data_IF_302218189958
#
_entry.id   IF_302218189958
#
_cell.length_a   1.000
_cell.length_b   1.000
_cell.length_c   1.000
_cell.angle_alpha   90.00
_cell.angle_beta   90.00
_cell.angle_gamma   90.00
#
_symmetry.space_group_name_H-M   'P 1'
#
loop_
_entity.id
_entity.type
_entity.pdbx_description
1 polymer ?
#
# COMPACT_ATOMS: atom_id res chain seq x y z
N UNK A 1 57.98 -34.15 -74.47
CA UNK A 1 58.34 -32.79 -74.46
C UNK A 1 56.64 -31.88 -73.74
N UNK A 2 56.50 -30.85 -73.42
CA UNK A 2 57.12 -30.62 -72.22
C UNK A 2 55.89 -30.09 -70.98
N UNK A 3 55.76 -29.99 -70.29
CA UNK A 3 54.70 -29.92 -69.16
C UNK A 3 55.38 -28.03 -68.62
N UNK A 4 54.41 -27.13 -68.94
CA UNK A 4 54.96 -25.92 -68.08
C UNK A 4 53.45 -25.05 -67.60
N UNK A 5 53.69 -25.06 -65.88
CA UNK A 5 52.80 -24.60 -65.03
C UNK A 5 52.71 -23.18 -65.57
N UNK A 6 52.14 -22.14 -65.23
CA UNK A 6 51.87 -20.72 -65.05
C UNK A 6 51.62 -20.37 -63.93
N UNK A 7 51.94 -19.91 -62.56
CA UNK A 7 51.24 -19.08 -61.83
C UNK A 7 50.82 -17.87 -61.49
N UNK A 8 49.58 -17.90 -61.17
CA UNK A 8 48.89 -16.24 -60.54
C UNK A 8 50.39 -15.29 -59.99
N UNK A 9 50.22 -14.23 -60.66
CA UNK A 9 50.35 -13.02 -59.73
C UNK A 9 49.46 -11.80 -60.53
N UNK A 10 48.25 -11.37 -59.67
CA UNK A 10 47.67 -10.14 -59.35
C UNK A 10 48.33 -9.37 -58.74
N UNK A 11 48.09 -7.79 -59.40
CA UNK A 11 49.00 -6.90 -58.46
C UNK A 11 48.44 -6.08 -57.23
N UNK A 12 48.71 -6.32 -56.05
CA UNK A 12 48.52 -5.77 -55.15
C UNK A 12 48.18 -4.09 -55.26
N UNK A 13 47.12 -3.89 -55.00
CA UNK A 13 46.45 -2.09 -55.03
C UNK A 13 46.47 -1.89 -53.19
N UNK A 14 48.03 -1.31 -52.70
CA UNK A 14 48.34 -1.06 -51.72
C UNK A 14 47.50 0.53 -51.44
N UNK A 15 46.17 -0.07 -50.65
CA UNK A 15 45.72 1.52 -50.59
C UNK A 15 45.90 1.91 -49.15
N UNK A 16 47.18 3.11 -49.33
CA UNK A 16 47.51 4.02 -48.61
C UNK A 16 46.62 4.79 -48.18
N UNK A 17 45.61 4.81 -46.96
CA UNK A 17 45.30 5.86 -45.87
C UNK A 17 46.33 6.17 -45.04
N UNK A 18 46.02 7.84 -45.61
CA UNK A 18 46.84 8.76 -44.70
C UNK A 18 46.66 8.41 -42.83
N UNK A 19 47.80 8.09 -42.19
CA UNK A 19 47.46 7.57 -40.58
C UNK A 19 47.28 8.77 -39.60
N UNK A 20 46.34 9.98 -40.24
CA UNK A 20 45.82 11.01 -39.59
C UNK A 20 44.37 10.79 -39.27
N UNK A 21 43.96 10.25 -40.57
CA UNK A 21 42.72 9.85 -40.65
C UNK A 21 42.25 8.86 -39.92
N UNK A 22 42.78 7.79 -40.14
CA UNK A 22 42.89 6.70 -39.30
C UNK A 22 43.01 6.93 -37.57
N UNK A 23 43.76 7.84 -37.38
CA UNK A 23 43.68 8.07 -35.76
C UNK A 23 42.36 8.88 -35.01
N UNK A 24 41.70 9.82 -36.03
CA UNK A 24 40.89 10.38 -35.73
C UNK A 24 39.05 9.63 -35.89
N UNK A 25 39.36 8.33 -36.67
CA UNK A 25 37.80 7.29 -36.59
C UNK A 25 38.61 6.18 -35.63
N UNK A 26 39.31 6.46 -34.75
CA UNK A 26 39.95 5.59 -33.64
C UNK A 26 39.35 6.49 -32.47
N UNK A 27 39.19 7.99 -32.25
CA UNK A 27 38.79 8.81 -31.35
C UNK A 27 36.94 8.38 -31.25
N UNK A 28 36.75 8.94 -32.62
CA UNK A 28 35.12 9.03 -32.44
C UNK A 28 34.46 7.65 -32.38
N UNK A 29 35.36 6.57 -32.50
CA UNK A 29 34.61 4.68 -32.13
C UNK A 29 34.92 5.14 -30.53
N UNK A 30 35.98 5.42 -29.82
CA UNK A 30 36.08 5.72 -27.94
C UNK A 30 34.86 6.20 -27.72
N UNK A 31 33.88 7.32 -28.34
CA UNK A 31 33.24 8.01 -27.32
C UNK A 31 31.79 7.86 -27.96
N UNK A 32 31.50 6.88 -28.50
CA UNK A 32 29.92 6.64 -28.54
C UNK A 32 29.56 5.55 -27.49
N UNK A 33 28.49 5.95 -27.14
CA UNK A 33 27.51 5.17 -26.06
C UNK A 33 27.34 3.72 -26.16
N UNK A 34 27.69 2.71 -25.59
CA UNK A 34 27.02 1.23 -25.89
C UNK A 34 26.54 0.82 -24.48
N UNK A 35 25.32 -0.28 -25.08
CA UNK A 35 24.77 -0.69 -23.73
C UNK A 35 26.23 -1.63 -22.88
N UNK A 36 27.02 -1.94 -23.72
CA UNK A 36 28.16 -2.44 -22.20
C UNK A 36 28.65 -1.29 -21.47
N UNK A 37 28.76 -0.31 -21.66
CA UNK A 37 29.44 0.89 -21.07
C UNK A 37 28.49 1.18 -20.19
N UNK A 38 26.86 1.64 -20.49
CA UNK A 38 25.43 1.58 -19.47
C UNK A 38 25.24 0.33 -18.35
N UNK A 39 26.00 -0.52 -18.89
CA UNK A 39 25.72 -1.76 -17.89
C UNK A 39 27.08 -1.85 -16.69
N UNK A 40 28.14 -1.31 -16.59
CA UNK A 40 29.38 -1.20 -15.91
C UNK A 40 28.95 0.26 -14.82
N UNK A 41 27.95 0.84 -15.32
CA UNK A 41 27.50 2.10 -14.62
C UNK A 41 26.35 2.13 -13.69
N UNK A 42 26.89 2.60 -12.61
CA UNK A 42 25.57 2.70 -11.46
C UNK A 42 24.41 3.32 -11.77
N UNK A 43 23.12 2.91 -11.35
CA UNK A 43 22.03 3.00 -11.77
C UNK A 43 21.51 4.69 -12.52
N UNK A 44 22.05 5.36 -11.79
CA UNK A 44 21.82 6.89 -11.33
C UNK A 44 22.42 7.34 -12.43
N UNK A 45 23.38 7.70 -13.05
CA UNK A 45 24.49 7.96 -13.65
C UNK A 45 24.23 7.01 -15.03
N UNK A 46 24.03 5.51 -15.11
CA UNK A 46 22.94 5.29 -16.33
C UNK A 46 21.57 5.62 -16.33
N UNK A 47 20.87 5.93 -16.05
CA UNK A 47 19.78 6.86 -16.26
C UNK A 47 19.95 8.06 -16.59
N UNK A 48 21.08 9.05 -16.15
CA UNK A 48 21.43 10.53 -16.81
C UNK A 48 21.63 9.89 -18.44
N UNK A 49 22.97 9.26 -18.30
CA UNK A 49 23.68 8.85 -19.96
C UNK A 49 22.61 8.33 -20.61
N UNK A 50 21.14 7.55 -20.59
CA UNK A 50 20.15 7.31 -21.51
C UNK A 50 19.74 8.53 -21.70
N UNK A 51 19.41 9.68 -20.89
CA UNK A 51 18.73 10.94 -21.26
C UNK A 51 19.06 12.20 -21.98
N UNK A 52 20.60 11.64 -21.98
CA UNK A 52 21.18 12.93 -22.63
C UNK A 52 21.58 12.20 -23.61
N UNK A 53 21.87 10.95 -24.05
CA UNK A 53 21.79 10.36 -25.62
C UNK A 53 20.47 10.67 -26.51
N UNK A 54 19.30 10.86 -25.78
CA UNK A 54 17.80 10.96 -26.12
C UNK A 54 17.74 12.36 -26.53
N UNK A 55 18.02 13.26 -26.07
CA UNK A 55 18.23 14.75 -26.26
C UNK A 55 18.90 14.96 -26.92
N UNK A 56 20.07 13.93 -27.19
CA UNK A 56 20.92 14.54 -28.37
C UNK A 56 20.76 13.50 -29.15
N UNK A 57 19.83 12.89 -29.77
CA UNK A 57 19.13 11.92 -30.81
C UNK A 57 20.48 10.88 -31.07
N UNK A 58 21.18 10.42 -30.00
CA UNK A 58 22.34 9.99 -30.37
C UNK A 58 22.07 8.53 -30.26
N UNK A 59 22.24 7.59 -31.23
CA UNK A 59 21.96 6.26 -31.28
C UNK A 59 22.80 5.50 -30.38
N UNK A 60 22.21 4.67 -28.86
CA UNK A 60 23.11 3.56 -28.25
C UNK A 60 23.36 2.36 -29.18
N UNK A 61 24.40 2.44 -29.35
CA UNK A 61 25.07 1.26 -30.14
C UNK A 61 25.15 -0.28 -29.28
N UNK A 62 24.55 -0.90 -30.00
CA UNK A 62 24.75 -2.15 -29.81
C UNK A 62 23.27 -3.10 -28.90
N UNK A 63 23.33 -4.76 -29.07
CA UNK A 63 22.20 -5.62 -28.54
C UNK A 63 21.95 -5.07 -26.89
N UNK A 64 21.31 -4.87 -26.92
CA UNK A 64 19.96 -4.72 -25.47
C UNK A 64 20.21 -5.75 -24.87
N UNK A 65 21.11 -6.65 -24.38
CA UNK A 65 20.96 -7.77 -23.68
C UNK A 65 19.52 -7.73 -23.59
N UNK A 66 18.34 -8.60 -24.29
CA UNK A 66 17.37 -8.94 -23.83
C UNK A 66 17.58 -10.09 -22.38
N UNK A 67 17.19 -9.56 -20.91
CA UNK A 67 17.12 -10.14 -19.98
C UNK A 67 16.10 -11.38 -20.60
N UNK A 68 17.16 -12.49 -20.39
CA UNK A 68 16.33 -13.63 -20.38
C UNK A 68 14.97 -13.44 -19.27
N UNK A 69 14.08 -13.07 -19.95
CA UNK A 69 13.08 -13.47 -19.17
C UNK A 69 12.72 -14.95 -18.82
N UNK A 70 12.83 -15.47 -17.67
CA UNK A 70 13.22 -16.97 -17.40
C UNK A 70 11.80 -17.52 -18.31
N UNK A 71 11.96 -18.37 -19.18
CA UNK A 71 10.90 -19.01 -20.03
C UNK A 71 10.13 -19.81 -19.26
N UNK A 72 9.11 -18.76 -18.57
CA UNK A 72 7.85 -19.49 -17.90
C UNK A 72 8.40 -20.04 -16.69
N UNK A 73 8.29 -19.47 -15.60
CA UNK A 73 8.47 -20.26 -14.16
C UNK A 73 7.95 -21.32 -14.30
N UNK A 74 8.55 -22.48 -14.85
CA UNK A 74 8.29 -23.66 -14.36
C UNK A 74 8.37 -23.75 -12.85
N UNK A 75 6.73 -23.37 -12.10
CA UNK A 75 6.23 -23.51 -10.98
C UNK A 75 7.03 -24.89 -10.64
N UNK A 76 7.75 -25.12 -10.06
CA UNK A 76 8.28 -26.38 -8.94
C UNK A 76 7.40 -26.78 -8.42
N UNK A 77 6.67 -28.68 -8.19
CA UNK A 77 5.61 -29.31 -8.13
C UNK A 77 4.98 -28.30 -6.66
N UNK A 78 5.86 -28.24 -5.85
CA UNK A 78 6.35 -27.65 -4.65
C UNK A 78 5.53 -26.47 -4.22
N UNK A 79 5.64 -25.24 -5.56
CA UNK A 79 4.92 -23.91 -5.72
C UNK A 79 3.32 -24.57 -6.50
N UNK A 80 3.30 -25.66 -6.74
CA UNK A 80 1.74 -25.26 -7.61
C UNK A 80 0.70 -26.25 -6.36
N UNK A 81 1.91 -27.11 -5.88
CA UNK A 81 1.10 -27.79 -4.48
C UNK A 81 0.36 -26.61 -3.22
N UNK A 82 1.58 -25.57 -2.97
CA UNK A 82 1.42 -24.01 -1.99
C UNK A 82 -0.01 -23.52 -2.36
N UNK A 83 0.30 -23.37 -4.21
CA UNK A 83 -0.64 -22.39 -4.71
C UNK A 83 -2.08 -23.09 -4.74
N UNK A 84 -2.42 -24.44 -4.79
CA UNK A 84 -3.25 -25.42 -4.65
C UNK A 84 -3.84 -25.31 -3.15
N UNK A 85 -2.98 -25.71 -1.83
CA UNK A 85 -3.59 -25.18 -0.20
C UNK A 85 -4.12 -23.76 -0.13
N UNK A 86 -3.44 -23.11 -0.43
CA UNK A 86 -3.97 -21.96 -0.50
C UNK A 86 -5.14 -21.48 -0.98
N UNK A 87 -5.25 -21.86 -2.49
CA UNK A 87 -6.87 -22.00 -2.77
C UNK A 87 -7.72 -22.54 -2.43
N UNK A 88 -7.74 -23.60 -2.14
CA UNK A 88 -8.45 -24.73 -1.20
C UNK A 88 -8.75 -23.73 0.23
N UNK A 89 -7.91 -23.56 0.84
CA UNK A 89 -8.37 -23.04 2.09
C UNK A 89 -8.68 -21.70 1.74
N UNK A 90 -8.70 -20.79 0.81
CA UNK A 90 -9.44 -19.49 0.55
C UNK A 90 -10.89 -19.86 0.70
N UNK A 91 -11.00 -21.53 -0.49
CA UNK A 91 -12.39 -21.56 -0.52
C UNK A 91 -13.17 -22.05 0.40
N UNK A 92 -12.86 -22.52 1.07
CA UNK A 92 -13.19 -23.05 2.72
C UNK A 92 -13.41 -21.89 3.68
N UNK A 93 -12.43 -21.10 3.32
CA UNK A 93 -13.07 -20.10 4.74
C UNK A 93 -14.21 -18.64 3.65
N UNK A 94 -14.15 -18.55 2.11
CA UNK A 94 -15.55 -18.07 1.55
C UNK A 94 -16.84 -19.05 1.81
N UNK A 95 -17.02 -20.05 1.37
CA UNK A 95 -17.58 -20.93 2.20
C UNK A 95 -17.85 -20.62 3.31
N UNK A 96 -17.73 -21.16 4.22
CA UNK A 96 -17.82 -20.69 6.06
C UNK A 96 -18.04 -19.09 5.52
N UNK A 97 -17.63 -18.37 5.04
CA UNK A 97 -18.10 -16.73 5.51
C UNK A 97 -19.32 -16.48 4.73
N UNK A 98 -19.75 -17.05 3.67
CA UNK A 98 -21.33 -17.10 3.34
C UNK A 98 -22.17 -17.96 3.93
N UNK A 99 -21.96 -19.56 4.53
CA UNK A 99 -22.42 -19.87 5.35
C UNK A 99 -23.01 -18.94 6.77
N UNK A 100 -22.05 -18.34 7.08
CA UNK A 100 -22.01 -17.64 8.07
C UNK A 100 -22.95 -15.92 8.35
N UNK A 101 -23.11 -15.47 7.10
CA UNK A 101 -23.95 -14.66 6.11
C UNK A 101 -24.84 -15.28 6.19
N UNK A 102 -25.32 -16.30 5.81
CA UNK A 102 -27.35 -17.01 6.10
C UNK A 102 -27.58 -16.96 7.21
N UNK A 103 -26.69 -17.59 8.11
CA UNK A 103 -27.14 -18.05 9.22
C UNK A 103 -27.33 -16.31 10.31
N UNK A 104 -26.71 -15.67 9.83
CA UNK A 104 -26.97 -14.08 10.14
C UNK A 104 -28.29 -13.71 9.62
N UNK A 105 -28.40 -13.82 8.18
CA UNK A 105 -29.62 -13.09 7.78
C UNK A 105 -30.67 -14.08 8.01
N UNK A 106 -30.74 -15.41 8.34
CA UNK A 106 -31.74 -16.57 8.69
C UNK A 106 -32.75 -15.88 10.37
N UNK A 107 -31.52 -14.92 10.82
CA UNK A 107 -32.08 -14.79 11.99
C UNK A 107 -32.25 -13.36 12.66
N UNK A 108 -33.09 -12.81 12.47
CA UNK A 108 -34.01 -11.42 12.96
C UNK A 108 -33.12 -10.66 13.39
N UNK A 109 -32.86 -11.27 14.75
CA UNK A 109 -32.11 -10.26 15.99
C UNK A 109 -30.89 -10.40 15.50
N UNK A 110 -30.32 -11.03 14.59
CA UNK A 110 -28.67 -11.00 14.05
C UNK A 110 -28.41 -10.42 13.25
N UNK A 111 -29.72 -9.90 12.04
CA UNK A 111 -29.58 -9.35 10.85
C UNK A 111 -29.07 -8.21 10.83
N UNK A 112 -28.44 -7.44 11.62
CA UNK A 112 -27.79 -6.04 11.36
C UNK A 112 -26.47 -6.35 12.12
N UNK A 113 -25.87 -7.35 12.14
CA UNK A 113 -24.52 -7.84 12.79
C UNK A 113 -23.86 -8.06 11.15
N UNK A 114 -22.54 -7.56 10.82
CA UNK A 114 -21.60 -7.91 9.80
C UNK A 114 -21.06 -9.57 9.67
N UNK A 115 -21.35 -10.34 9.12
CA UNK A 115 -20.57 -11.83 9.13
C UNK A 115 -18.93 -11.30 9.17
N UNK A 116 -18.53 -10.02 9.44
CA UNK A 116 -16.78 -10.19 9.55
C UNK A 116 -17.29 -9.18 10.74
N UNK A 117 -17.44 -9.52 11.56
CA UNK A 117 -17.83 -8.41 12.65
C UNK A 117 -16.20 -9.12 13.81
N UNK A 118 -15.45 -7.67 14.35
CA UNK A 118 -14.39 -8.18 15.42
C UNK A 118 -14.96 -8.10 16.42
N UNK A 119 -14.34 -8.57 17.18
CA UNK A 119 -14.65 -8.91 19.17
C UNK A 119 -14.57 -8.04 19.77
N UNK A 120 -14.08 -6.70 19.14
CA UNK A 120 -14.46 -5.66 19.78
C UNK A 120 -15.99 -5.11 19.57
N UNK A 121 -16.45 -4.99 18.12
CA UNK A 121 -17.74 -4.62 17.94
C UNK A 121 -18.51 -5.53 18.73
N UNK A 122 -18.43 -7.01 18.78
CA UNK A 122 -19.59 -8.15 19.14
C UNK A 122 -19.18 -7.58 20.60
N UNK A 123 -18.66 -7.54 21.28
CA UNK A 123 -18.58 -6.73 22.83
C UNK A 123 -19.09 -5.75 23.05
N UNK A 124 -18.86 -5.09 21.79
CA UNK A 124 -20.06 -3.63 22.18
C UNK A 124 -21.17 -3.84 22.25
N UNK A 125 -21.72 -4.85 21.00
CA UNK A 125 -23.63 -5.04 20.68
C UNK A 125 -23.69 -5.63 22.14
N UNK A 126 -22.92 -6.70 22.35
CA UNK A 126 -23.41 -7.42 23.84
C UNK A 126 -23.58 -6.35 25.13
N UNK A 127 -22.58 -5.16 25.42
CA UNK A 127 -22.57 -4.51 26.16
C UNK A 127 -23.75 -3.28 25.91
N UNK A 128 -24.29 -3.13 24.75
CA UNK A 128 -25.43 -2.30 24.60
C UNK A 128 -26.90 -3.40 24.65
N UNK A 129 -26.57 -4.76 24.50
CA UNK A 129 -28.59 -5.40 24.58
C UNK A 129 -28.03 -5.25 26.36
N UNK A 130 -26.73 -5.39 27.26
CA UNK A 130 -26.62 -5.14 28.96
C UNK A 130 -27.07 -4.07 29.33
N UNK A 131 -26.99 -2.89 28.45
CA UNK A 131 -27.23 -1.41 29.01
C UNK A 131 -26.30 -0.85 29.89
N UNK A 132 -24.96 -1.38 29.32
CA UNK A 132 -23.64 -1.18 30.16
C UNK A 132 -22.75 -0.31 29.16
N UNK A 133 -23.51 -0.18 27.86
CA UNK A 133 -22.26 0.49 26.55
C UNK A 133 -21.46 2.12 26.97
N UNK A 134 -21.24 1.98 26.90
CA UNK A 134 -20.24 3.85 26.62
C UNK A 134 -20.35 3.79 25.62
N UNK A 135 -21.19 5.07 24.72
CA UNK A 135 -20.76 4.95 23.00
C UNK A 135 -20.46 6.66 22.66
N UNK A 136 -19.37 6.39 21.93
CA UNK A 136 -18.74 7.76 21.65
C UNK A 136 -18.72 7.82 20.29
N UNK A 137 -18.96 9.51 19.63
CA UNK A 137 -18.93 9.67 18.22
C UNK A 137 -17.73 10.18 17.79
N UNK A 138 -17.02 9.69 16.83
CA UNK A 138 -15.72 10.15 16.17
C UNK A 138 -16.02 10.95 15.11
N UNK A 139 -16.30 12.44 15.70
CA UNK A 139 -16.48 12.98 13.78
C UNK A 139 -15.29 12.76 13.35
N UNK A 140 -15.17 12.58 12.07
CA UNK A 140 -13.66 12.00 11.05
C UNK A 140 -14.01 12.91 9.61
N UNK A 141 -13.29 13.79 9.36
CA UNK A 141 -12.74 15.02 8.39
C UNK A 141 -13.20 14.24 7.00
N UNK A 142 -14.28 14.67 6.44
CA UNK A 142 -14.73 14.17 4.70
C UNK A 142 -15.12 12.79 4.78
N UNK A 143 -14.95 12.02 6.05
CA UNK A 143 -16.08 10.86 6.13
C UNK A 143 -17.07 10.62 7.24
N UNK A 144 -17.60 9.55 7.36
CA UNK A 144 -19.47 9.43 8.16
C UNK A 144 -18.56 9.39 9.41
N UNK A 145 -19.45 9.74 10.48
CA UNK A 145 -18.65 9.69 11.79
C UNK A 145 -18.72 8.36 12.27
N UNK A 146 -17.60 7.81 12.81
CA UNK A 146 -17.28 6.60 13.20
C UNK A 146 -17.84 6.49 15.08
N UNK A 147 -18.74 5.90 15.03
CA UNK A 147 -19.31 5.46 16.12
C UNK A 147 -18.46 3.80 16.44
N UNK A 148 -17.98 4.49 18.12
CA UNK A 148 -17.11 3.39 18.90
C UNK A 148 -17.81 3.18 20.61
N UNK A 149 -18.70 2.01 20.41
CA UNK A 149 -18.88 1.55 21.23
C UNK A 149 -17.67 0.78 22.45
N UNK A 150 -17.92 1.12 23.88
CA UNK A 150 -17.19 0.44 24.66
C UNK A 150 -18.04 -0.60 25.80
N UNK A 151 -17.37 -1.68 25.92
CA UNK A 151 -17.90 -2.62 26.95
C UNK A 151 -17.70 -2.73 28.08
N UNK A 152 -16.26 -1.99 28.47
CA UNK A 152 -15.74 -1.90 29.43
C UNK A 152 -16.78 -0.89 30.78
N UNK A 153 -17.11 -1.06 32.38
CA UNK A 153 -17.80 -0.75 32.90
C UNK A 153 -17.43 0.83 33.47
N UNK A 154 -15.68 0.91 33.37
CA UNK A 154 -15.04 2.26 33.29
C UNK A 154 -14.02 1.94 32.46
N UNK A 155 -14.84 2.59 30.98
CA UNK A 155 -13.49 2.95 29.41
C UNK A 155 -11.94 4.02 30.22
N UNK A 156 -10.99 3.92 29.91
CA UNK A 156 -9.91 4.54 29.67
C UNK A 156 -9.68 5.20 28.44
N UNK A 157 -9.20 6.09 28.39
CA UNK A 157 -9.06 6.76 27.07
C UNK A 157 -7.94 5.84 26.15
N UNK A 158 -7.10 5.20 26.99
CA UNK A 158 -6.30 4.00 25.84
C UNK A 158 -6.89 3.12 25.17
N UNK A 159 -8.32 2.52 26.20
CA UNK A 159 -8.66 1.79 25.35
C UNK A 159 -10.07 2.71 24.70
N UNK A 160 -9.94 3.55 24.70
CA UNK A 160 -10.91 4.64 23.20
C UNK A 160 -10.27 4.52 22.04
N UNK A 161 -9.11 4.90 22.43
CA UNK A 161 -7.76 5.09 21.76
C UNK A 161 -7.85 3.82 20.58
N UNK A 162 -7.80 2.60 21.42
CA UNK A 162 -7.93 1.09 20.89
C UNK A 162 -8.53 0.84 19.88
N UNK A 163 -10.13 0.97 20.49
CA UNK A 163 -11.19 0.62 19.82
C UNK A 163 -11.22 1.98 18.46
N UNK A 164 -10.75 2.65 18.32
CA UNK A 164 -11.13 3.87 17.70
C UNK A 164 -10.37 3.37 16.15
N UNK A 165 -8.80 2.49 17.13
CA UNK A 165 -8.13 2.08 16.33
C UNK A 165 -8.63 0.81 15.49
N UNK A 166 -8.98 0.12 16.05
CA UNK A 166 -9.47 -1.20 15.63
C UNK A 166 -11.11 -1.21 14.79
N UNK A 167 -11.85 -0.72 15.47
CA UNK A 167 -12.95 -0.40 14.42
C UNK A 167 -12.62 0.49 13.11
N UNK A 168 -12.00 1.38 13.05
CA UNK A 168 -11.78 1.74 11.96
C UNK A 168 -11.27 1.64 11.32
N UNK A 169 -9.74 0.14 11.45
CA UNK A 169 -9.30 0.10 10.33
C UNK A 169 -10.38 -1.83 9.78
N UNK A 170 -11.45 -2.32 10.67
CA UNK A 170 -12.73 -2.79 10.23
C UNK A 170 -13.07 -2.27 9.32
N UNK A 171 -13.69 -0.87 9.62
CA UNK A 171 -14.81 -0.57 8.94
C UNK A 171 -13.97 0.05 7.20
N UNK A 172 -12.12 0.34 7.48
CA UNK A 172 -11.43 0.55 5.90
C UNK A 172 -11.84 -1.02 5.33
N UNK A 173 -11.75 -1.72 6.17
CA UNK A 173 -11.45 -3.01 5.21
C UNK A 173 -12.59 -3.73 4.28
N UNK A 174 -13.49 -3.56 5.04
CA UNK A 174 -15.37 -3.54 4.70
C UNK A 174 -15.22 -2.43 3.29
N UNK A 175 -14.94 -1.73 3.36
CA UNK A 175 -15.23 -0.51 2.12
C UNK A 175 -14.46 -0.56 1.13
N UNK A 176 -13.24 -1.37 1.37
CA UNK A 176 -11.94 -1.43 0.03
C UNK A 176 -12.52 -3.04 -0.05
N UNK A 177 -13.30 -4.01 0.71
CA UNK A 177 -13.90 -5.13 0.09
C UNK A 177 -14.75 -4.56 -1.16
N UNK A 178 -15.76 -3.85 -0.71
CA UNK A 178 -16.83 -3.64 -1.61
C UNK A 178 -16.60 -3.17 -2.64
N UNK A 179 -15.44 -1.59 -2.81
CA UNK A 179 -14.80 -0.75 -3.64
C UNK A 179 -14.17 -2.17 -4.52
N UNK A 180 -13.37 -3.25 -4.35
CA UNK A 180 -13.07 -4.11 -4.91
C UNK A 180 -13.79 -5.11 -5.82
N UNK A 181 -14.91 -5.33 -5.26
CA UNK A 181 -15.95 -6.12 -5.48
C UNK A 181 -16.78 -5.73 -6.83
N UNK A 182 -17.38 -4.25 -6.42
CA UNK A 182 -17.93 -3.29 -7.02
C UNK A 182 -16.74 -3.25 -8.78
N UNK A 183 -15.67 -3.02 -8.67
CA UNK A 183 -14.57 -2.88 -9.93
C UNK A 183 -14.91 -4.39 -10.34
N UNK A 184 -14.69 -5.39 -9.83
CA UNK A 184 -14.96 -6.69 -10.44
C UNK A 184 -16.42 -6.86 -11.29
N UNK A 185 -17.64 -6.60 -10.78
CA UNK A 185 -18.31 -6.33 -10.97
C UNK A 185 -18.74 -5.65 -11.88
N UNK A 186 -18.09 -4.56 -12.49
CA UNK A 186 -18.45 -3.34 -13.40
C UNK A 186 -17.39 -4.11 -14.57
N UNK A 187 -16.10 -4.73 -14.55
CA UNK A 187 -15.48 -5.62 -15.25
C UNK A 187 -16.42 -6.87 -16.23
N UNK A 188 -17.05 -7.44 -15.66
CA UNK A 188 -17.93 -8.45 -16.21
C UNK A 188 -17.29 -9.64 -16.07
N UNK A 189 -16.21 -9.40 -15.14
CA UNK A 189 -15.44 -10.73 -14.81
C UNK A 189 -16.63 -11.87 -13.54
N UNK A 190 -17.00 -12.51 -14.01
CA UNK A 190 -17.91 -13.63 -13.57
C UNK A 190 -16.86 -14.35 -12.76
N UNK A 191 -17.26 -15.09 -11.85
CA UNK A 191 -15.79 -15.60 -10.78
C UNK A 191 -15.04 -16.87 -11.22
N UNK A 192 -14.75 -16.63 -12.64
CA UNK A 192 -14.54 -18.01 -13.47
C UNK A 192 -12.71 -17.89 -13.72
N UNK A 193 -12.34 -16.76 -12.94
CA UNK A 193 -10.55 -16.66 -13.08
C UNK A 193 -10.06 -16.10 -11.84
N UNK A 194 -9.28 -17.39 -11.24
CA UNK A 194 -8.80 -16.88 -10.26
C UNK A 194 -6.87 -16.56 -10.18
N UNK A 195 -6.56 -16.75 -11.37
CA UNK A 195 -4.90 -16.44 -11.00
C UNK A 195 -3.99 -15.13 -10.98
N UNK A 196 -5.07 -14.07 -11.01
CA UNK A 196 -5.16 -12.63 -10.69
C UNK A 196 -5.33 -12.59 -9.37
N UNK A 197 -5.88 -13.21 -8.32
CA UNK A 197 -6.12 -12.98 -6.88
C UNK A 197 -4.93 -12.99 -5.93
N UNK A 198 -3.99 -12.50 -6.42
CA UNK A 198 -3.07 -11.86 -5.11
C UNK A 198 -4.03 -10.67 -4.51
N UNK A 199 -3.90 -11.12 -3.46
CA UNK A 199 -4.21 -10.06 -2.29
C UNK A 199 -3.46 -8.93 -2.87
N UNK A 200 -3.65 -8.00 -3.39
CA UNK A 200 -3.11 -6.86 -3.03
C UNK A 200 -2.85 -6.28 -1.77
N UNK A 201 -2.34 -6.40 -1.05
CA UNK A 201 -1.36 -6.22 0.46
C UNK A 201 -2.02 -5.16 0.95
N UNK A 202 -3.29 -5.44 1.78
CA UNK A 202 -4.16 -4.63 1.85
C UNK A 202 -3.26 -3.46 2.58
N UNK A 203 -3.25 -2.34 1.96
CA UNK A 203 -2.18 -1.43 2.22
C UNK A 203 -3.17 -0.38 3.32
N UNK A 204 -2.77 -0.77 4.64
CA UNK A 204 -3.74 0.23 5.94
C UNK A 204 -4.01 1.04 5.25
N UNK A 205 -4.51 1.91 4.47
CA UNK A 205 -4.96 3.27 4.15
C UNK A 205 -5.80 3.65 6.03
N UNK A 206 -4.91 4.08 7.00
CA UNK A 206 -5.07 5.30 8.20
C UNK A 206 -5.03 6.90 7.78
N UNK A 207 -4.48 7.28 6.94
CA UNK A 207 -4.59 8.44 6.58
C UNK A 207 -5.71 9.15 5.99
N UNK A 208 -6.74 8.17 5.40
CA UNK A 208 -8.18 8.78 5.30
C UNK A 208 -8.78 9.21 6.72
N UNK A 209 -8.38 8.97 7.79
CA UNK A 209 -8.67 9.66 8.97
C UNK A 209 -8.62 10.77 9.45
N UNK A 210 -7.81 11.50 9.07
CA UNK A 210 -7.08 12.60 9.13
C UNK A 210 -6.50 13.69 8.48
N UNK A 211 -7.32 14.25 7.22
CA UNK A 211 -6.84 15.38 6.84
C UNK A 211 -5.58 15.76 6.42
N UNK A 212 -4.87 14.52 4.94
CA UNK A 212 -3.76 15.16 4.59
C UNK A 212 -4.48 15.09 2.73
N UNK A 213 -5.51 14.42 2.02
CA UNK A 213 -5.61 14.46 0.90
C UNK A 213 -5.59 15.52 0.44
N UNK A 214 -5.51 16.79 0.71
CA UNK A 214 -5.43 18.22 -0.63
C UNK A 214 -3.95 19.16 -0.26
N UNK A 215 -2.77 18.78 0.50
CA UNK A 215 -2.01 19.58 0.61
C UNK A 215 -1.23 19.53 -0.84
N UNK A 216 -1.56 18.72 -1.42
CA UNK A 216 -0.22 18.62 -3.03
C UNK A 216 -0.82 18.11 -3.79
N UNK A 217 -2.12 18.38 -4.52
CA UNK A 217 -2.82 17.32 -5.64
C UNK A 217 -2.32 16.00 -5.91
N UNK A 218 -1.82 15.19 -5.27
CA UNK A 218 -1.15 13.71 -5.32
C UNK A 218 -1.83 12.55 -3.91
N UNK A 219 -2.35 11.57 -4.01
CA UNK A 219 -2.84 11.22 -3.33
C UNK A 219 -1.95 11.03 -2.57
N UNK A 220 -1.87 11.78 -1.15
CA UNK A 220 -0.48 11.25 -0.31
C UNK A 220 -0.40 9.47 0.11
N UNK A 221 0.41 9.15 -0.10
CA UNK A 221 0.92 7.66 0.09
C UNK A 221 0.12 7.35 1.81
N UNK A 222 -1.38 6.92 2.23
CA UNK A 222 -2.01 7.08 3.55
C UNK A 222 -1.81 6.21 4.82
N UNK A 223 -0.54 5.89 4.82
CA UNK A 223 0.43 4.91 5.87
C UNK A 223 0.82 5.10 6.83
N UNK A 224 -0.36 5.46 7.25
CA UNK A 224 -0.10 6.63 8.80
C UNK A 224 -0.33 5.70 10.03
N UNK A 225 0.88 4.98 10.82
CA UNK A 225 0.62 4.03 11.73
C UNK A 225 -0.31 5.33 12.66
N UNK A 226 -1.37 4.42 13.40
CA UNK A 226 -1.65 4.69 14.54
C UNK A 226 -1.35 5.11 15.66
N UNK A 227 -0.04 4.52 15.71
CA UNK A 227 1.09 5.50 17.00
C UNK A 227 1.26 6.78 16.59
N UNK A 228 1.50 7.11 15.20
CA UNK A 228 2.08 8.25 14.56
C UNK A 228 1.04 9.19 14.63
N UNK A 229 -0.13 9.13 14.64
CA UNK A 229 -1.74 9.59 14.53
C UNK A 229 -1.84 10.30 15.64
N UNK A 230 -1.86 9.12 17.10
CA UNK A 230 -1.91 9.83 18.22
C UNK A 230 -0.84 10.61 19.18
N UNK A 231 0.44 10.48 18.01
CA UNK A 231 1.65 11.52 18.84
C UNK A 231 1.04 12.68 18.11
N UNK A 232 0.64 12.71 17.09
CA UNK A 232 0.25 14.33 16.09
C UNK A 232 -1.01 14.90 16.19
N UNK A 233 -1.86 13.88 16.60
CA UNK A 233 -3.46 14.35 17.19
C UNK A 233 -3.96 14.23 18.54
N UNK A 234 -4.86 14.65 19.11
CA UNK A 234 -5.45 14.59 20.48
C UNK A 234 -6.55 14.45 19.78
N UNK A 235 -7.94 14.46 20.80
CA UNK A 235 -9.10 13.93 20.34
C UNK A 235 -9.71 15.43 21.53
N UNK A 236 -10.37 16.08 20.42
CA UNK A 236 -11.00 17.58 21.11
C UNK A 236 -12.80 16.93 21.51
N UNK A 237 -12.77 17.15 22.22
CA UNK A 237 -14.73 17.31 23.02
C UNK A 237 -15.15 18.25 22.13
N UNK A 238 -16.44 17.88 21.11
CA UNK A 238 -17.12 19.15 20.29
C UNK A 238 -17.97 19.93 21.70
N UNK A 239 -18.67 19.00 21.85
CA UNK A 239 -19.41 19.73 23.54
C UNK A 239 -18.91 20.67 23.81
N UNK A 240 -17.91 20.32 24.81
CA UNK A 240 -17.05 21.48 26.10
C UNK A 240 -16.13 22.09 24.99
N UNK A 241 -15.41 21.76 23.62
CA UNK A 241 -14.54 22.61 23.01
C UNK A 241 -13.60 22.23 23.94
N UNK A 242 -13.01 21.35 24.73
CA UNK A 242 -11.75 21.20 25.13
C UNK A 242 -11.27 20.08 24.69
N UNK A 243 -9.61 20.17 25.22
CA UNK A 243 -8.94 19.14 23.94
C UNK A 243 -8.74 18.06 25.44
N UNK A 244 -8.65 17.30 25.03
CA UNK A 244 -8.67 16.28 26.14
C UNK A 244 -6.83 15.80 26.03
N UNK A 245 -6.03 16.14 27.38
CA UNK A 245 -4.94 15.94 27.99
C UNK A 245 -4.96 14.28 28.01
N UNK A 246 -4.15 13.61 27.38
CA UNK A 246 -4.24 11.87 27.84
C UNK A 246 -2.59 11.47 28.42
N UNK A 247 -1.80 12.65 28.44
CA UNK A 247 -0.29 12.81 28.38
C UNK A 247 0.00 12.53 30.31
N UNK A 248 -0.97 13.32 31.09
CA UNK A 248 -0.98 13.46 32.55
C UNK A 248 -0.76 12.24 32.88
N UNK A 249 -1.47 10.83 32.48
CA UNK A 249 -2.07 9.99 32.64
C UNK A 249 -1.24 8.60 32.45
N UNK A 250 -0.51 8.81 31.10
CA UNK A 250 -0.49 7.85 30.22
C UNK A 250 -0.94 6.80 29.80
N UNK A 251 -2.34 7.19 29.89
CA UNK A 251 -3.79 6.42 28.79
C UNK A 251 -4.74 6.05 29.93
N UNK A 252 -4.29 5.83 31.09
CA UNK A 252 -4.60 5.07 32.23
C UNK A 252 -5.73 5.98 32.70
N UNK A 253 -5.98 7.46 32.84
CA UNK A 253 -7.31 8.72 32.90
C UNK A 253 -8.54 7.47 32.70
N UNK A 254 -9.74 7.27 33.46
CA UNK A 254 -11.03 7.44 32.80
C UNK A 254 -11.74 8.14 31.75
N UNK A 255 -12.37 7.88 30.94
CA UNK A 255 -13.04 8.74 30.18
C UNK A 255 -13.96 9.76 30.89
N UNK A 256 -14.12 9.52 32.49
CA UNK A 256 -15.37 10.27 33.04
C UNK A 256 -14.11 11.22 33.97
N UNK A 257 -13.37 10.81 34.26
CA UNK A 257 -12.36 12.08 34.96
C UNK A 257 -11.71 12.95 33.64
N UNK A 258 -11.79 12.67 32.44
CA UNK A 258 -11.54 13.37 31.26
C UNK A 258 -12.61 14.12 30.18
N UNK A 259 -13.38 14.38 31.62
CA UNK A 259 -15.01 15.07 30.99
C UNK A 259 -15.65 14.31 29.77
N UNK A 260 -15.21 13.12 29.37
CA UNK A 260 -15.67 12.83 28.28
C UNK A 260 -16.91 11.62 28.76
N UNK A 261 -18.61 12.23 28.04
CA UNK A 261 -19.44 11.30 28.81
C UNK A 261 -20.02 10.54 27.41
N UNK A 262 -21.02 9.80 28.46
CA UNK A 262 -21.46 8.81 27.19
C UNK A 262 -22.25 9.78 26.07
N UNK A 263 -22.28 9.29 24.99
CA UNK A 263 -22.38 9.61 23.60
C UNK A 263 -21.97 11.05 23.50
N UNK A 264 -20.80 11.14 23.73
CA UNK A 264 -19.79 12.72 23.38
C UNK A 264 -19.41 12.49 22.32
N UNK A 265 -19.28 13.94 21.63
CA UNK A 265 -18.53 13.75 20.06
C UNK A 265 -17.26 14.46 20.19
N UNK A 266 -16.50 13.25 19.67
CA UNK A 266 -15.28 13.83 19.78
C UNK A 266 -14.24 14.26 18.14
N UNK A 267 -13.12 15.15 18.12
CA UNK A 267 -12.79 15.26 16.52
C UNK A 267 -11.52 14.91 17.16
N UNK A 268 -10.84 14.90 15.92
CA UNK A 268 -9.36 14.70 16.08
C UNK A 268 -8.91 16.13 15.30
N UNK A 269 -8.26 16.47 16.61
CA UNK A 269 -7.13 17.66 16.42
C UNK A 269 -5.50 18.03 16.21
N UNK A 270 -4.77 18.66 15.70
CA UNK A 270 -3.69 18.82 15.62
C UNK A 270 -3.01 19.05 17.44
N UNK A 271 -2.18 18.09 17.94
CA UNK A 271 -1.49 18.26 19.33
C UNK A 271 -1.16 19.55 19.38
N UNK A 272 0.02 19.90 18.11
CA UNK A 272 0.61 21.40 18.40
C UNK A 272 -0.49 22.48 18.59
N UNK A 273 -1.31 22.56 18.41
CA UNK A 273 -2.31 23.92 18.08
C UNK A 273 -2.98 24.15 19.89
N UNK A 274 -3.28 22.94 20.35
CA UNK A 274 -3.58 23.01 22.00
C UNK A 274 -2.71 22.82 22.77
N UNK A 275 -1.76 21.81 22.19
CA UNK A 275 -0.86 21.69 23.84
C UNK A 275 0.96 22.35 23.15
N UNK A 276 1.24 22.79 22.33
CA UNK A 276 2.47 23.55 22.19
C UNK A 276 2.83 22.51 21.18
N UNK A 277 4.72 22.94 20.84
CA UNK A 277 5.61 22.24 20.59
C UNK A 277 6.21 21.85 21.40
N UNK A 278 5.72 20.35 22.20
CA UNK A 278 6.63 19.96 23.13
C UNK A 278 7.65 19.02 22.12
N UNK A 279 9.04 19.02 22.28
CA UNK A 279 10.29 18.95 22.11
C UNK A 279 10.57 18.28 23.19
N UNK A 280 10.31 16.54 22.62
CA UNK A 280 10.71 15.17 23.64
C UNK A 280 12.64 15.66 23.87
N UNK A 281 12.75 15.41 25.12
CA UNK A 281 14.24 14.93 25.56
C UNK A 281 14.21 13.34 25.74
#
# INVERSE_FOLDING_TARGET
MGRHTNRDRSPFRGSQMEPSIRKEKRTERRNVLTYKKLRKMPLNLRKQAVREARNRNEPILGKKKKRKMNPRVVKTARRLRNDFDRAEHKAMLASTSEELRRILQDVETLSDIPHDITNTELRGEIAIAEGRATTIYVQRDGLSTLTVVLHQHEPTIAQLKRAIALISRAQHKRSQRERCEERLRRRGIADDSDERRQPVAVASSTGELVHSAQRNGHDHRAFVSWRFLWRCFGLLNVDTNQPIDDQRCSGRATLKELGIENAATLKFVHRVKYFGRQRQS
#
